data_IF_925595052941
#
_entry.id   IF_925595052941
#
_cell.length_a   1.000
_cell.length_b   1.000
_cell.length_c   1.000
_cell.angle_alpha   90.00
_cell.angle_beta   90.00
_cell.angle_gamma   90.00
#
_symmetry.space_group_name_H-M   'P 1'
#
loop_
_entity.id
_entity.type
_entity.pdbx_description
1 polymer ?
#
# COMPACT_ATOMS: atom_id res chain seq x y z
N UNK A 1 73.15 13.08 -9.68
CA UNK A 1 72.67 14.10 -8.82
C UNK A 1 71.20 13.69 -9.00
N UNK A 2 70.54 12.69 -8.93
CA UNK A 2 69.78 12.13 -7.56
C UNK A 2 68.93 12.95 -6.93
N UNK A 3 67.70 12.53 -6.90
CA UNK A 3 66.90 11.89 -6.72
C UNK A 3 65.39 11.93 -5.75
N UNK A 4 64.37 11.10 -6.47
CA UNK A 4 63.28 10.93 -5.55
C UNK A 4 62.04 11.67 -5.40
N UNK A 5 60.79 12.17 -4.99
CA UNK A 5 60.00 11.18 -4.91
C UNK A 5 58.93 11.54 -4.69
N UNK A 6 57.69 10.92 -5.83
CA UNK A 6 56.44 9.70 -5.40
C UNK A 6 55.29 10.67 -4.84
N UNK A 7 54.42 10.34 -5.63
CA UNK A 7 52.85 10.01 -5.18
C UNK A 7 51.77 9.85 -6.26
N UNK A 8 51.64 8.75 -7.13
CA UNK A 8 50.65 8.59 -8.00
C UNK A 8 49.51 8.15 -6.66
N UNK A 9 48.36 8.87 -6.53
CA UNK A 9 47.25 8.64 -5.78
C UNK A 9 46.57 7.43 -6.44
N UNK A 10 46.48 6.44 -5.87
CA UNK A 10 45.48 5.40 -6.82
C UNK A 10 43.56 6.08 -7.14
N UNK A 11 43.15 5.45 -8.06
CA UNK A 11 42.08 5.53 -8.59
C UNK A 11 41.29 5.10 -7.20
N UNK A 12 39.97 5.69 -6.62
CA UNK A 12 39.35 5.44 -5.49
C UNK A 12 38.86 4.04 -6.03
N UNK A 13 38.28 2.88 -5.85
CA UNK A 13 37.53 2.50 -6.08
C UNK A 13 36.62 2.33 -5.68
N UNK A 14 35.58 1.90 -6.52
CA UNK A 14 34.03 2.00 -6.30
C UNK A 14 33.60 2.48 -5.20
N UNK A 15 32.75 3.48 -4.37
CA UNK A 15 32.12 3.67 -3.46
C UNK A 15 31.74 2.52 -2.57
N UNK A 16 32.19 2.02 -1.22
CA UNK A 16 31.77 1.03 -0.40
C UNK A 16 31.00 1.56 0.94
N UNK A 17 29.99 1.37 1.15
CA UNK A 17 29.10 1.27 2.50
C UNK A 17 28.61 0.05 2.51
N UNK A 18 28.43 -0.37 4.06
CA UNK A 18 28.19 -1.85 4.80
C UNK A 18 28.96 -3.00 4.12
N UNK A 19 30.17 -2.68 3.71
CA UNK A 19 30.80 -3.91 2.93
C UNK A 19 30.19 -4.37 1.36
N UNK A 20 29.26 -3.31 0.78
CA UNK A 20 28.29 -3.17 -0.23
C UNK A 20 29.24 -2.52 -1.38
N UNK A 21 29.47 -2.75 -2.54
CA UNK A 21 30.71 -2.33 -3.77
C UNK A 21 28.90 -1.37 -4.57
N UNK A 22 28.91 0.08 -4.05
CA UNK A 22 28.22 0.99 -5.19
C UNK A 22 28.93 0.89 -6.27
N UNK A 23 28.07 -0.06 -7.27
CA UNK A 23 28.45 0.39 -8.87
C UNK A 23 27.27 1.36 -9.32
N UNK A 24 27.81 2.53 -9.37
CA UNK A 24 27.35 3.95 -10.13
C UNK A 24 27.50 2.85 -11.76
N UNK A 25 26.31 3.11 -12.75
CA UNK A 25 26.20 2.88 -14.14
C UNK A 25 26.81 4.43 -14.57
N UNK A 26 27.85 4.87 -14.40
CA UNK A 26 28.33 5.73 -15.09
C UNK A 26 28.10 5.63 -16.68
N UNK A 27 26.88 5.66 -17.34
CA UNK A 27 26.16 5.92 -18.69
C UNK A 27 26.72 7.61 -18.56
N UNK A 28 27.49 8.28 -19.37
CA UNK A 28 27.54 9.33 -19.96
C UNK A 28 26.26 8.80 -20.99
N UNK A 29 25.33 9.99 -20.84
CA UNK A 29 23.85 10.76 -22.32
C UNK A 29 24.03 9.50 -23.34
N UNK A 30 23.87 8.18 -23.15
CA UNK A 30 23.25 7.24 -23.84
C UNK A 30 21.53 7.38 -23.39
N UNK A 31 20.76 8.28 -24.10
CA UNK A 31 19.50 7.81 -24.31
C UNK A 31 19.11 6.33 -25.09
N UNK A 32 19.54 5.57 -24.08
CA UNK A 32 19.03 3.79 -24.30
C UNK A 32 17.77 4.57 -25.56
N UNK A 33 17.55 4.63 -26.00
CA UNK A 33 16.53 4.16 -27.17
C UNK A 33 15.68 3.00 -26.52
N UNK A 34 14.90 2.78 -25.51
CA UNK A 34 14.02 1.61 -25.19
C UNK A 34 13.37 1.07 -26.53
N UNK A 35 14.54 0.62 -27.41
CA UNK A 35 13.78 -0.29 -28.23
C UNK A 35 12.90 -0.99 -27.76
N UNK A 36 11.13 -0.55 -28.26
CA UNK A 36 10.07 -1.76 -28.01
C UNK A 36 10.60 -3.49 -27.67
N UNK A 37 10.82 -3.46 -26.84
CA UNK A 37 10.94 -5.43 -26.81
C UNK A 37 9.40 -5.68 -27.57
N UNK A 38 9.41 -5.84 -28.45
CA UNK A 38 8.30 -6.51 -29.28
C UNK A 38 7.95 -7.45 -28.59
N UNK A 39 6.24 -7.57 -27.89
CA UNK A 39 5.66 -8.61 -27.36
C UNK A 39 6.06 -9.49 -26.57
N UNK A 40 7.09 -9.08 -25.18
CA UNK A 40 7.65 -10.19 -24.70
C UNK A 40 7.36 -10.01 -23.76
N UNK A 41 6.64 -11.50 -23.48
CA UNK A 41 6.38 -12.26 -21.99
C UNK A 41 6.73 -11.72 -21.11
N UNK A 42 6.08 -10.95 -20.12
CA UNK A 42 6.41 -10.30 -19.00
C UNK A 42 7.20 -10.79 -17.67
N UNK A 43 8.78 -10.62 -18.15
CA UNK A 43 9.58 -11.28 -17.05
C UNK A 43 8.58 -11.68 -15.18
N UNK A 44 8.75 -12.59 -14.83
CA UNK A 44 8.49 -12.91 -13.73
C UNK A 44 8.45 -11.84 -12.45
N UNK A 45 9.29 -11.19 -12.30
CA UNK A 45 9.60 -9.71 -11.58
C UNK A 45 8.53 -8.75 -11.99
N UNK A 46 8.43 -8.77 -13.18
CA UNK A 46 7.41 -7.29 -13.98
C UNK A 46 5.88 -7.88 -13.31
N UNK A 47 5.74 -8.83 -13.86
CA UNK A 47 4.51 -9.78 -13.33
C UNK A 47 4.39 -9.71 -11.51
N UNK A 48 5.17 -9.69 -11.00
CA UNK A 48 5.12 -9.67 -9.23
C UNK A 48 4.47 -8.39 -9.11
N UNK A 49 5.37 -7.03 -9.84
CA UNK A 49 5.50 -5.84 -9.52
C UNK A 49 3.93 -5.62 -9.79
N UNK A 50 3.42 -5.78 -11.22
CA UNK A 50 1.84 -5.33 -11.48
C UNK A 50 0.83 -6.27 -10.56
N UNK A 51 1.03 -7.53 -10.18
CA UNK A 51 0.05 -8.17 -9.14
C UNK A 51 0.05 -7.13 -7.81
N UNK A 52 1.15 -6.73 -7.37
CA UNK A 52 1.80 -5.72 -5.97
C UNK A 52 0.79 -4.47 -6.38
N UNK A 53 0.82 -4.16 -7.64
CA UNK A 53 0.39 -2.47 -7.76
C UNK A 53 -0.77 -3.23 -7.69
N UNK A 54 -1.78 -4.03 -8.38
CA UNK A 54 -2.94 -3.88 -8.29
C UNK A 54 -3.53 -4.28 -6.84
N UNK A 55 -2.96 -4.85 -6.33
CA UNK A 55 -3.41 -4.98 -4.88
C UNK A 55 -3.44 -3.85 -4.28
N UNK A 56 -1.99 -3.35 -3.88
CA UNK A 56 -2.34 -2.02 -3.25
C UNK A 56 -3.86 -1.00 -3.88
N UNK A 57 -3.43 -0.86 -5.26
CA UNK A 57 -4.60 -0.10 -5.52
C UNK A 57 -6.16 -0.47 -4.86
N UNK A 58 -6.45 -1.83 -4.98
CA UNK A 58 -8.04 -2.45 -4.29
C UNK A 58 -7.90 -2.33 -3.18
N UNK A 59 -6.98 -2.23 -2.23
CA UNK A 59 -7.08 -1.52 -0.78
C UNK A 59 -6.99 -0.31 -0.55
N UNK A 60 -6.51 0.46 -1.28
CA UNK A 60 -6.87 1.89 -1.90
C UNK A 60 -7.97 1.97 -1.86
N UNK A 61 -8.84 1.49 -2.72
CA UNK A 61 -10.25 1.70 -2.99
C UNK A 61 -10.98 1.25 -1.86
N UNK A 62 -10.44 0.00 -0.99
CA UNK A 62 -11.31 -0.19 -0.03
C UNK A 62 -11.07 0.83 1.15
N UNK A 63 -10.25 1.12 1.22
CA UNK A 63 -9.52 2.34 2.47
C UNK A 63 -11.28 3.63 1.62
N UNK A 64 -11.55 4.20 1.00
CA UNK A 64 -11.72 5.25 0.45
C UNK A 64 -13.53 4.90 0.87
N UNK A 65 -13.87 3.72 0.33
CA UNK A 65 -15.15 3.39 0.77
C UNK A 65 -15.55 3.46 1.87
N UNK A 66 -14.46 2.15 2.84
CA UNK A 66 -14.77 3.08 4.27
C UNK A 66 -14.58 4.31 4.48
N UNK A 67 -14.19 5.27 4.16
CA UNK A 67 -13.89 6.61 4.25
C UNK A 67 -15.97 6.81 3.80
N UNK A 68 -16.07 6.84 2.60
CA UNK A 68 -17.55 7.25 2.20
C UNK A 68 -18.66 6.80 3.04
N UNK A 69 -18.38 5.70 3.33
CA UNK A 69 -19.39 4.86 4.35
C UNK A 69 -19.18 5.66 5.91
N UNK A 70 -18.13 5.58 6.45
CA UNK A 70 -18.15 6.85 7.33
C UNK A 70 -18.93 8.42 7.51
N UNK A 71 -18.52 8.86 6.17
CA UNK A 71 -19.62 9.79 5.97
C UNK A 71 -20.89 9.63 5.92
N UNK A 72 -21.23 8.61 5.33
CA UNK A 72 -22.74 8.86 5.17
C UNK A 72 -23.10 7.91 6.90
N UNK A 73 -22.56 7.55 7.12
CA UNK A 73 -22.76 7.19 8.83
C UNK A 73 -23.36 8.25 9.91
N UNK A 74 -22.16 9.41 9.72
CA UNK A 74 -21.92 10.81 10.07
C UNK A 74 -23.01 11.50 9.92
N UNK A 75 -23.40 11.85 8.72
CA UNK A 75 -24.67 12.38 8.09
C UNK A 75 -25.80 12.15 9.00
N UNK A 76 -26.02 10.53 8.77
CA UNK A 76 -27.21 10.15 9.13
C UNK A 76 -27.56 10.16 10.65
N UNK A 77 -26.49 9.89 11.28
CA UNK A 77 -26.58 10.53 12.82
C UNK A 77 -26.67 11.34 13.09
N UNK A 78 -26.19 12.56 12.53
CA UNK A 78 -26.61 14.10 12.57
C UNK A 78 -27.94 14.12 12.47
N UNK A 79 -28.78 13.52 11.05
CA UNK A 79 -29.69 14.05 10.94
C UNK A 79 -30.66 13.46 11.96
N UNK A 80 -30.62 11.81 12.36
CA UNK A 80 -30.87 11.37 13.65
C UNK A 80 -31.48 12.43 14.69
N UNK A 81 -30.11 12.55 15.49
CA UNK A 81 -30.36 13.95 16.35
C UNK A 81 -30.54 15.39 16.30
N UNK A 82 -31.29 15.96 14.89
CA UNK A 82 -31.90 16.33 14.81
C UNK A 82 -33.14 16.18 15.42
N UNK A 83 -33.71 15.50 14.15
CA UNK A 83 -35.13 14.83 14.61
C UNK A 83 -35.58 14.43 15.45
N UNK A 84 -34.70 13.50 16.30
CA UNK A 84 -34.80 13.34 18.14
C UNK A 84 -35.16 14.36 18.90
N UNK A 85 -34.11 15.39 18.45
CA UNK A 85 -34.56 16.75 19.63
C UNK A 85 -36.13 17.89 18.69
N UNK A 86 -36.39 17.51 17.68
CA UNK A 86 -37.38 18.08 17.00
C UNK A 86 -38.41 17.29 17.67
N UNK A 87 -38.61 16.15 17.73
CA UNK A 87 -39.88 15.34 18.20
C UNK A 87 -39.63 15.40 19.80
N UNK A 88 -38.77 15.42 20.62
CA UNK A 88 -38.83 16.14 22.38
C UNK A 88 -39.22 17.43 22.29
N UNK A 89 -39.06 18.21 20.58
CA UNK A 89 -39.66 19.56 21.12
C UNK A 89 -41.30 19.86 21.30
N UNK A 90 -41.82 19.14 20.18
CA UNK A 90 -43.27 18.77 19.42
C UNK A 90 -43.56 18.17 20.69
N UNK A 91 -43.31 17.43 21.49
CA UNK A 91 -43.91 16.49 22.60
C UNK A 91 -44.00 17.64 24.06
N UNK A 92 -42.57 18.68 24.09
CA UNK A 92 -42.81 19.45 24.67
C UNK A 92 -44.03 20.57 25.24
N UNK A 93 -43.85 21.26 24.02
CA UNK A 93 -45.03 22.10 23.56
C UNK A 93 -46.47 22.12 23.14
N UNK A 94 -46.33 20.73 22.12
CA UNK A 94 -47.67 20.92 21.24
C UNK A 94 -48.55 19.71 22.25
N UNK A 95 -48.01 18.85 23.53
CA UNK A 95 -49.12 17.90 23.75
C UNK A 95 -49.79 17.13 23.26
N UNK A 96 -50.17 17.06 21.78
CA UNK A 96 -51.21 16.32 20.80
C UNK A 96 -50.44 15.91 19.66
N UNK A 97 -50.62 14.42 19.24
CA UNK A 97 -50.22 13.66 18.19
C UNK A 97 -50.48 14.52 17.26
N UNK A 98 -49.96 14.76 16.58
CA UNK A 98 -50.35 15.46 14.90
C UNK A 98 -49.88 14.48 13.99
N UNK A 99 -50.58 14.41 12.43
CA UNK A 99 -50.28 14.05 11.37
C UNK A 99 -48.43 14.25 11.24
N UNK A 100 -47.99 14.66 11.67
CA UNK A 100 -46.61 15.25 11.13
C UNK A 100 -45.60 14.34 12.38
N UNK A 101 -46.41 14.08 13.35
CA UNK A 101 -45.88 13.14 14.35
C UNK A 101 -45.58 11.80 13.90
N UNK A 102 -46.52 11.32 13.30
CA UNK A 102 -45.98 9.58 12.78
C UNK A 102 -45.56 10.01 11.67
N UNK A 103 -44.94 11.01 10.72
CA UNK A 103 -44.44 10.86 9.59
C UNK A 103 -42.83 11.11 10.22
N UNK A 104 -42.11 11.96 11.39
CA UNK A 104 -41.27 12.27 12.06
C UNK A 104 -40.71 11.41 12.69
N UNK A 105 -41.81 10.59 13.28
CA UNK A 105 -41.10 8.68 14.04
C UNK A 105 -40.76 7.46 12.61
N UNK A 106 -41.74 7.49 11.54
CA UNK A 106 -41.57 6.93 10.61
C UNK A 106 -39.76 7.37 10.07
N UNK A 107 -39.68 8.26 9.76
CA UNK A 107 -38.34 8.73 9.56
C UNK A 107 -37.44 8.49 10.56
N UNK A 108 -37.62 8.82 11.52
CA UNK A 108 -36.37 8.17 12.74
C UNK A 108 -35.94 7.07 12.84
N UNK A 109 -37.08 5.70 12.81
CA UNK A 109 -37.11 4.75 12.49
C UNK A 109 -36.26 4.04 11.50
N UNK A 110 -36.62 4.43 9.80
CA UNK A 110 -36.21 4.84 8.68
C UNK A 110 -34.56 4.74 9.17
N UNK A 111 -33.77 6.23 9.51
CA UNK A 111 -32.93 6.53 9.46
C UNK A 111 -31.74 5.72 10.43
N UNK A 112 -32.50 5.46 11.58
CA UNK A 112 -32.40 3.91 12.48
C UNK A 112 -31.80 2.54 11.81
N UNK A 113 -32.62 2.48 11.38
CA UNK A 113 -32.09 1.11 10.50
C UNK A 113 -31.21 1.09 9.28
N UNK A 114 -31.25 2.34 8.46
CA UNK A 114 -29.93 2.61 7.61
C UNK A 114 -28.63 3.12 8.45
N UNK A 115 -28.97 3.58 9.61
CA UNK A 115 -27.71 3.96 10.50
C UNK A 115 -26.92 2.22 11.14
N UNK A 116 -28.00 1.58 11.42
CA UNK A 116 -27.53 -0.20 11.89
C UNK A 116 -27.16 -0.91 10.64
N UNK A 117 -27.66 -0.69 9.44
CA UNK A 117 -27.17 -0.65 8.30
C UNK A 117 -25.55 -0.16 7.80
N UNK A 118 -24.92 0.62 7.76
CA UNK A 118 -24.09 1.32 7.75
C UNK A 118 -22.99 0.73 8.54
N UNK A 119 -23.21 1.20 10.23
CA UNK A 119 -22.06 0.12 11.19
C UNK A 119 -21.68 -1.43 10.44
N UNK A 120 -22.84 -1.97 10.64
CA UNK A 120 -22.59 -3.57 9.70
C UNK A 120 -21.62 -3.75 8.76
N UNK A 121 -21.95 -2.48 6.90
CA UNK A 121 -21.34 -2.64 6.40
C UNK A 121 -19.86 -2.29 6.64
N UNK A 122 -19.77 -1.07 6.89
CA UNK A 122 -18.24 -0.31 7.76
C UNK A 122 -17.86 -1.64 8.70
N UNK A 123 -18.19 -2.08 9.19
CA UNK A 123 -17.75 -3.77 9.98
C UNK A 123 -16.92 -4.84 8.94
N UNK A 124 -17.70 -5.30 8.15
CA UNK A 124 -17.57 -5.78 7.24
C UNK A 124 -16.47 -5.53 6.30
N UNK A 125 -16.49 -4.26 5.43
CA UNK A 125 -15.02 -3.72 5.12
C UNK A 125 -13.77 -3.47 5.34
N UNK A 126 -13.82 -3.19 7.00
CA UNK A 126 -12.96 -3.41 7.57
C UNK A 126 -12.16 -4.59 8.14
N UNK A 127 -13.31 -5.73 8.14
CA UNK A 127 -12.56 -7.36 7.84
C UNK A 127 -12.24 -7.41 6.59
N UNK A 128 -12.96 -7.29 5.59
CA UNK A 128 -12.13 -7.68 4.49
C UNK A 128 -10.62 -6.63 4.11
N UNK A 129 -10.56 -5.43 4.19
CA UNK A 129 -9.12 -4.35 4.65
C UNK A 129 -8.43 -5.52 5.26
N UNK A 130 -8.57 -5.95 6.39
CA UNK A 130 -7.54 -7.03 7.34
C UNK A 130 -7.16 -7.90 6.80
N UNK A 131 -7.80 -8.54 5.90
CA UNK A 131 -7.96 -9.64 5.40
C UNK A 131 -6.71 -9.94 4.10
N UNK A 132 -7.17 -8.55 3.68
CA UNK A 132 -6.38 -8.12 2.07
C UNK A 132 -4.16 -7.76 2.77
N UNK A 133 -4.73 -7.05 3.91
CA UNK A 133 -3.36 -6.72 4.16
C UNK A 133 -2.49 -8.05 4.99
N UNK A 134 -2.98 -9.03 5.65
CA UNK A 134 -2.55 -10.02 6.05
C UNK A 134 -2.18 -11.10 4.32
N UNK A 135 -3.09 -11.14 3.68
CA UNK A 135 -2.42 -12.26 2.09
C UNK A 135 -1.57 -10.94 1.99
N UNK A 136 -1.22 -9.12 2.00
CA UNK A 136 -0.03 -9.00 1.53
C UNK A 136 1.40 -9.05 2.22
N UNK A 137 0.69 -8.98 3.37
CA UNK A 137 2.33 -9.33 4.39
C UNK A 137 3.14 -10.58 3.86
N UNK A 138 1.74 -11.52 4.07
CA UNK A 138 2.54 -12.69 3.43
C UNK A 138 3.45 -13.07 2.21
N UNK A 139 2.58 -12.55 1.32
CA UNK A 139 3.36 -12.63 -0.08
C UNK A 139 4.71 -11.48 -0.34
N UNK A 140 4.49 -10.49 0.65
CA UNK A 140 6.07 -10.05 0.97
C UNK A 140 6.75 -10.67 1.27
N UNK A 141 6.39 -11.21 2.55
CA UNK A 141 7.19 -11.90 3.15
C UNK A 141 8.10 -13.10 2.53
N UNK A 142 7.40 -14.01 1.91
CA UNK A 142 7.78 -15.08 0.86
C UNK A 142 8.84 -14.54 -0.07
N UNK A 143 8.45 -13.00 -0.66
CA UNK A 143 9.34 -12.83 -1.65
C UNK A 143 10.38 -12.14 -1.05
N UNK A 144 10.89 -11.69 -0.07
CA UNK A 144 11.72 -11.40 0.72
C UNK A 144 12.98 -12.40 1.02
N UNK A 145 12.20 -13.89 1.78
CA UNK A 145 13.21 -15.11 1.68
C UNK A 145 13.35 -15.35 0.38
N UNK A 146 13.00 -15.21 -0.80
CA UNK A 146 13.49 -15.84 -2.05
C UNK A 146 14.58 -14.70 -2.22
N UNK A 147 14.63 -13.67 -2.36
CA UNK A 147 15.73 -12.89 -2.44
C UNK A 147 16.33 -12.64 -2.04
N UNK A 148 16.30 -13.23 -0.08
CA UNK A 148 17.54 -13.69 0.35
C UNK A 148 18.46 -14.96 -0.34
N UNK A 149 17.76 -15.38 -0.22
CA UNK A 149 18.18 -17.07 -0.63
C UNK A 149 18.92 -16.81 -2.47
N UNK A 150 18.12 -15.96 -3.11
CA UNK A 150 19.24 -15.82 -4.25
C UNK A 150 20.10 -15.12 -4.14
N UNK A 151 20.55 -13.94 -3.11
CA UNK A 151 21.83 -13.16 -2.75
C UNK A 151 22.31 -14.57 -1.88
N UNK A 152 22.31 -15.38 -1.52
CA UNK A 152 23.17 -16.47 -0.93
C UNK A 152 23.58 -17.35 -2.24
N UNK A 153 23.05 -17.53 -2.71
CA UNK A 153 23.10 -18.55 -3.96
C UNK A 153 24.65 -17.50 -5.05
N UNK A 154 23.96 -16.08 -5.28
CA UNK A 154 25.34 -15.42 -5.81
C UNK A 154 26.21 -14.86 -5.02
N UNK A 155 26.06 -14.97 -3.97
CA UNK A 155 27.43 -15.02 -3.21
C UNK A 155 28.49 -16.08 -3.49
N UNK A 156 27.82 -17.78 -3.09
CA UNK A 156 28.42 -18.84 -3.56
C UNK A 156 28.75 -18.50 -4.64
N UNK A 157 28.28 -18.38 -5.70
CA UNK A 157 28.69 -18.80 -7.34
C UNK A 157 30.06 -17.44 -7.23
N UNK A 158 29.85 -16.25 -6.69
CA UNK A 158 31.10 -15.56 -6.70
C UNK A 158 32.14 -15.89 -6.39
N UNK A 159 32.08 -16.09 -4.98
CA UNK A 159 33.10 -16.85 -4.16
C UNK A 159 33.68 -18.03 -5.00
N UNK A 160 33.05 -18.97 -5.52
CA UNK A 160 33.40 -19.82 -6.57
C UNK A 160 34.13 -19.61 -7.78
N UNK A 161 33.92 -18.69 -8.65
CA UNK A 161 34.42 -17.36 -9.40
C UNK A 161 35.73 -17.19 -9.22
N UNK A 162 35.40 -16.62 -8.15
CA UNK A 162 37.09 -15.91 -7.75
C UNK A 162 38.17 -16.72 -7.08
N UNK A 163 37.95 -18.16 -6.74
CA UNK A 163 38.47 -19.41 -6.10
C UNK A 163 39.28 -19.42 -7.55
N UNK A 164 38.99 -20.04 -8.61
CA UNK A 164 38.72 -20.38 -9.82
C UNK A 164 39.50 -19.54 -10.88
N UNK A 165 39.11 -18.45 -10.36
CA UNK A 165 40.35 -17.02 -11.58
C UNK A 165 41.52 -17.31 -10.37
N UNK A 166 41.76 -17.38 -8.78
CA UNK A 166 43.02 -17.99 -8.15
C UNK A 166 43.93 -18.43 -8.51
N UNK A 167 43.13 -19.88 -8.74
CA UNK A 167 44.12 -21.05 -9.54
C UNK A 167 44.60 -21.05 -10.56
N UNK A 168 44.27 -20.19 -11.39
CA UNK A 168 44.55 -19.78 -12.95
C UNK A 168 45.98 -19.75 -12.89
#
# INVERSE_FOLDING_TARGET
MDFNILNKTADPGPPMVDNFTLLYYDSEDKIVDCEERGTSELTEEEAYRKDLKRRLDDVAKLRDEIINKNQARYSTEQKLKIQLNDSRNQTKHFGVLSSNQSALMQAIDSNYKRLKLLYEKIYHLHLELQKRYISLSEKLERRSEELLEMHKSARLASTALYEHKKNK
#
